data_IF_201043801206
#
_entry.id   IF_201043801206
#
_cell.length_a   1.000
_cell.length_b   1.000
_cell.length_c   1.000
_cell.angle_alpha   90.00
_cell.angle_beta   90.00
_cell.angle_gamma   90.00
#
_symmetry.space_group_name_H-M   'P 1'
#
loop_
_entity.id
_entity.type
_entity.pdbx_description
1 polymer ?
#
# COMPACT_ATOMS: atom_id res chain seq x y z
N UNK A 1 1.17 -18.08 -32.23
CA UNK A 1 0.01 -18.34 -31.63
C UNK A 1 0.34 -17.31 -30.38
N UNK A 2 -0.58 -17.04 -29.68
CA UNK A 2 -0.99 -16.15 -28.24
C UNK A 2 -0.21 -16.74 -26.92
N UNK A 3 0.83 -16.51 -26.47
CA UNK A 3 1.16 -16.82 -25.32
C UNK A 3 0.60 -17.50 -24.12
N UNK A 4 0.29 -18.10 -23.86
CA UNK A 4 -0.43 -18.87 -22.85
C UNK A 4 0.19 -18.90 -21.46
N UNK A 5 0.40 -17.82 -20.93
CA UNK A 5 0.97 -17.70 -19.66
C UNK A 5 0.49 -18.61 -18.60
N UNK A 6 1.49 -19.65 -17.51
CA UNK A 6 1.15 -20.28 -16.46
C UNK A 6 0.13 -19.38 -15.38
N UNK A 7 1.21 -18.56 -15.28
CA UNK A 7 0.45 -17.07 -14.00
C UNK A 7 0.68 -15.49 -14.87
N UNK A 8 -0.30 -14.82 -14.95
CA UNK A 8 0.03 -13.76 -14.67
C UNK A 8 -0.19 -13.16 -13.24
N UNK A 9 1.22 -12.07 -13.14
CA UNK A 9 0.49 -11.33 -11.71
C UNK A 9 0.47 -10.06 -12.07
N UNK A 10 -0.66 -9.10 -10.97
CA UNK A 10 -0.92 -8.00 -11.66
C UNK A 10 -0.27 -7.52 -10.40
N UNK A 11 0.37 -6.48 -10.91
CA UNK A 11 0.96 -5.75 -9.46
C UNK A 11 2.46 -5.76 -9.21
N UNK A 12 3.31 -5.02 -9.05
CA UNK A 12 5.03 -5.25 -9.03
C UNK A 12 5.10 -4.86 -7.82
N UNK A 13 4.55 -4.83 -6.72
CA UNK A 13 4.76 -4.53 -5.05
C UNK A 13 5.26 -6.26 -4.52
N UNK A 14 5.75 -6.07 -3.18
CA UNK A 14 6.10 -7.18 -2.49
C UNK A 14 5.37 -8.83 -2.67
N UNK A 15 4.01 -9.00 -2.46
CA UNK A 15 3.43 -9.80 -2.77
C UNK A 15 3.35 -10.27 -4.27
N UNK A 16 3.65 -9.51 -5.47
CA UNK A 16 3.81 -9.99 -6.49
C UNK A 16 4.90 -10.57 -7.27
N UNK A 17 6.14 -9.58 -6.16
CA UNK A 17 7.26 -10.22 -6.59
C UNK A 17 7.46 -11.90 -6.13
N UNK A 18 7.29 -12.09 -4.35
CA UNK A 18 6.92 -13.41 -4.29
C UNK A 18 6.38 -14.03 -4.90
N UNK A 19 5.00 -13.95 -5.68
CA UNK A 19 4.50 -15.06 -6.06
C UNK A 19 5.28 -14.89 -7.51
N UNK A 20 5.96 -14.12 -8.17
CA UNK A 20 6.47 -14.54 -9.40
C UNK A 20 8.04 -14.81 -9.11
N UNK A 21 8.83 -14.82 -8.01
CA UNK A 21 9.70 -15.68 -7.79
C UNK A 21 9.70 -17.43 -7.45
N UNK A 22 8.33 -17.94 -6.43
CA UNK A 22 7.84 -18.69 -6.04
C UNK A 22 7.41 -19.37 -7.27
N UNK A 23 6.72 -18.76 -8.13
CA UNK A 23 6.91 -19.59 -9.39
C UNK A 23 7.65 -19.92 -10.47
N UNK A 24 8.99 -19.13 -10.55
CA UNK A 24 9.53 -19.41 -11.09
C UNK A 24 10.49 -20.68 -9.34
N UNK A 25 11.08 -20.60 -8.77
CA UNK A 25 11.79 -21.45 -7.95
C UNK A 25 10.81 -23.06 -8.37
N UNK A 26 9.53 -22.95 -8.20
CA UNK A 26 8.57 -24.05 -8.47
C UNK A 26 8.25 -24.72 -10.20
N UNK A 27 9.43 -24.21 -10.93
CA UNK A 27 9.32 -24.62 -11.96
C UNK A 27 8.05 -23.77 -13.30
N UNK A 28 7.12 -22.92 -12.57
CA UNK A 28 6.41 -22.67 -13.54
C UNK A 28 7.30 -21.51 -14.67
N UNK A 29 7.17 -22.26 -15.96
CA UNK A 29 7.92 -22.11 -17.32
C UNK A 29 7.44 -20.14 -17.90
N UNK A 30 6.44 -19.99 -18.01
CA UNK A 30 5.73 -18.37 -18.27
C UNK A 30 5.00 -18.01 -17.30
N UNK A 31 5.30 -16.87 -16.77
CA UNK A 31 5.39 -16.26 -16.10
C UNK A 31 5.40 -14.56 -16.34
N UNK A 32 4.30 -14.18 -16.43
CA UNK A 32 3.92 -12.52 -16.86
C UNK A 32 4.16 -11.80 -15.36
N UNK A 33 4.71 -10.58 -15.06
CA UNK A 33 4.23 -9.59 -13.87
C UNK A 33 3.57 -8.33 -14.64
N UNK A 34 3.37 -7.96 -14.29
CA UNK A 34 2.45 -6.53 -15.08
C UNK A 34 2.33 -5.21 -13.80
N UNK A 35 2.79 -4.14 -13.88
CA UNK A 35 2.68 -2.88 -13.48
C UNK A 35 2.32 -1.71 -13.62
N UNK A 36 1.80 -1.44 -13.20
CA UNK A 36 1.06 0.14 -14.04
C UNK A 36 1.98 1.14 -13.54
N UNK A 37 3.17 0.71 -13.18
CA UNK A 37 4.58 2.21 -13.21
C UNK A 37 5.62 1.77 -13.14
N UNK A 38 6.27 2.91 -13.75
CA UNK A 38 7.86 2.54 -14.38
C UNK A 38 8.50 1.78 -13.73
N UNK A 39 8.07 1.25 -12.33
CA UNK A 39 9.21 0.06 -11.92
C UNK A 39 8.07 -0.44 -10.33
N UNK A 40 8.95 -1.75 -10.10
CA UNK A 40 8.77 -2.41 -9.39
C UNK A 40 7.83 -1.64 -7.95
N UNK A 41 7.36 -2.23 -6.83
CA UNK A 41 7.29 -1.79 -5.65
C UNK A 41 7.54 -0.11 -5.29
N UNK A 42 6.76 0.49 -6.54
CA UNK A 42 6.41 1.41 -6.38
C UNK A 42 5.92 2.82 -5.18
N UNK A 43 4.99 1.96 -3.97
CA UNK A 43 4.58 2.44 -2.88
C UNK A 43 6.09 2.57 -2.12
N UNK A 44 6.63 1.60 -1.88
CA UNK A 44 8.20 2.20 -1.04
C UNK A 44 8.75 2.89 -1.94
N UNK A 45 9.17 2.79 -3.45
CA UNK A 45 10.08 3.99 -4.19
C UNK A 45 8.96 5.18 -3.51
N UNK A 46 8.21 5.92 -3.98
CA UNK A 46 7.21 7.04 -3.46
C UNK A 46 7.35 7.16 -2.65
N UNK A 47 6.44 6.30 -1.34
CA UNK A 47 6.22 6.92 0.04
C UNK A 47 7.38 6.94 1.21
N UNK A 48 8.30 5.57 1.21
CA UNK A 48 9.37 5.54 1.65
C UNK A 48 10.85 6.80 2.00
N UNK A 49 10.99 7.48 3.19
CA UNK A 49 12.22 7.78 2.78
C UNK A 49 13.09 7.16 2.42
N UNK A 50 14.21 8.11 2.46
CA UNK A 50 15.56 7.70 1.94
C UNK A 50 16.32 7.28 3.60
N UNK A 51 16.59 6.05 3.07
CA UNK A 51 17.14 5.37 4.66
C UNK A 51 16.07 4.85 5.82
N UNK A 52 15.05 4.88 5.45
CA UNK A 52 13.98 4.18 6.53
C UNK A 52 14.04 2.69 6.40
N UNK A 53 13.94 2.43 7.37
CA UNK A 53 14.01 1.48 8.42
C UNK A 53 12.99 0.44 7.78
N UNK A 54 12.99 -0.90 7.35
CA UNK A 54 12.15 -1.65 6.54
C UNK A 54 12.19 -3.33 7.68
N UNK A 55 11.14 -3.78 8.32
CA UNK A 55 11.12 -4.34 9.21
C UNK A 55 10.91 -5.74 8.74
N UNK A 56 11.36 -7.04 9.03
CA UNK A 56 10.79 -8.46 8.58
C UNK A 56 9.31 -8.60 9.44
N UNK A 57 9.83 -7.98 10.60
CA UNK A 57 8.82 -8.52 11.79
C UNK A 57 7.58 -7.93 11.65
N UNK A 58 6.21 -7.70 11.97
CA UNK A 58 5.46 -7.36 11.75
C UNK A 58 4.50 -6.79 13.94
N UNK A 59 4.61 -5.23 13.54
CA UNK A 59 3.83 -4.78 14.71
C UNK A 59 4.53 -5.78 16.20
N UNK A 60 6.21 -6.08 15.90
CA UNK A 60 6.21 -6.52 17.21
C UNK A 60 6.53 -8.01 16.97
N UNK A 61 6.09 -8.77 16.29
CA UNK A 61 5.49 -10.19 16.32
C UNK A 61 6.72 -11.01 15.05
N UNK A 62 7.06 -11.50 15.53
CA UNK A 62 8.34 -12.28 14.33
C UNK A 62 7.40 -13.32 13.06
N UNK A 63 7.93 -12.82 11.93
CA UNK A 63 7.30 -13.87 10.81
C UNK A 63 8.11 -14.28 9.62
N UNK A 64 8.08 -15.83 10.53
CA UNK A 64 8.60 -16.54 9.73
C UNK A 64 7.88 -16.91 8.41
N UNK A 65 9.37 -16.94 7.61
CA UNK A 65 9.14 -17.02 5.83
C UNK A 65 9.12 -18.95 5.56
N UNK A 66 8.04 -19.01 5.18
CA UNK A 66 7.46 -20.31 4.62
C UNK A 66 7.77 -20.68 3.15
N UNK A 67 8.68 -19.81 2.23
CA UNK A 67 8.89 -19.74 1.10
C UNK A 67 10.57 -19.67 0.80
N UNK A 68 10.71 -19.74 -0.80
CA UNK A 68 12.40 -19.80 -0.76
C UNK A 68 12.99 -18.41 -0.83
N UNK A 69 11.93 -17.50 -0.43
CA UNK A 69 12.67 -16.01 -0.54
C UNK A 69 13.15 -15.50 0.75
N UNK A 70 14.49 -15.36 1.07
CA UNK A 70 15.19 -14.77 2.33
C UNK A 70 15.43 -13.34 2.22
N UNK A 71 14.08 -12.93 3.46
CA UNK A 71 14.02 -11.26 3.73
C UNK A 71 14.37 -10.99 5.13
N UNK A 72 14.91 -10.30 5.49
CA UNK A 72 15.73 -9.65 6.40
C UNK A 72 15.24 -8.26 6.90
N UNK A 73 15.69 -8.05 7.94
CA UNK A 73 15.46 -6.28 8.41
C UNK A 73 16.67 -5.81 7.32
N UNK A 74 16.08 -4.24 6.90
CA UNK A 74 17.06 -3.81 6.34
C UNK A 74 16.61 -2.29 5.85
N UNK A 75 16.87 -1.44 4.51
CA UNK A 75 16.13 -0.08 4.63
C UNK A 75 15.61 -0.24 3.87
N UNK A 76 14.91 1.09 3.28
CA UNK A 76 14.35 1.70 1.82
C UNK A 76 15.32 0.89 0.70
N UNK A 77 16.54 1.44 0.83
CA UNK A 77 17.41 0.82 -0.29
C UNK A 77 17.97 -0.30 -0.57
N UNK A 78 18.10 -0.85 0.32
CA UNK A 78 18.56 -2.42 0.33
C UNK A 78 17.59 -3.10 0.26
N UNK A 79 16.03 -2.62 0.73
CA UNK A 79 15.12 -3.66 0.22
C UNK A 79 15.04 -3.43 -1.05
N UNK A 80 14.66 -2.31 -1.92
CA UNK A 80 14.82 -2.36 -3.10
C UNK A 80 16.13 -2.77 -4.39
N UNK A 81 16.91 -2.97 -3.55
CA UNK A 81 18.22 -3.76 -4.64
C UNK A 81 17.89 -5.05 -4.43
N UNK A 82 17.21 -5.59 -3.11
CA UNK A 82 17.07 -7.13 -3.18
C UNK A 82 16.04 -7.54 -4.10
N UNK A 83 14.98 -6.36 -3.80
CA UNK A 83 14.12 -6.79 -5.35
C UNK A 83 14.40 -7.37 -6.38
N UNK A 84 15.41 -5.73 -7.06
CA UNK A 84 15.70 -5.78 -8.18
C UNK A 84 16.38 -7.21 -8.54
N UNK A 85 17.14 -7.48 -7.69
CA UNK A 85 18.07 -8.54 -7.85
C UNK A 85 17.21 -10.03 -8.13
N UNK A 86 16.17 -9.72 -7.32
CA UNK A 86 15.41 -11.51 -7.31
C UNK A 86 14.54 -11.31 -8.83
N UNK A 87 14.21 -10.24 -9.34
CA UNK A 87 13.72 -9.75 -10.44
C UNK A 87 14.71 -9.91 -11.70
N UNK A 88 15.93 -9.88 -11.89
CA UNK A 88 16.75 -9.55 -12.94
C UNK A 88 17.72 -10.42 -13.30
N UNK A 89 16.56 -12.17 -13.02
CA UNK A 89 17.20 -13.20 -13.80
C UNK A 89 16.55 -13.81 -15.38
N UNK A 90 16.33 -12.61 -15.92
CA UNK A 90 15.63 -13.25 -17.01
C UNK A 90 14.49 -14.47 -17.43
N UNK A 91 14.26 -14.76 -16.16
CA UNK A 91 12.85 -16.26 -16.07
C UNK A 91 11.62 -15.57 -15.68
N UNK A 92 11.57 -14.12 -15.60
CA UNK A 92 10.44 -13.61 -15.19
C UNK A 92 9.72 -12.20 -16.15
N UNK A 93 8.85 -12.78 -17.19
CA UNK A 93 8.83 -11.69 -18.21
C UNK A 93 7.66 -9.99 -17.02
N UNK A 94 8.18 -9.19 -17.53
CA UNK A 94 8.19 -7.80 -16.49
C UNK A 94 7.83 -6.82 -17.35
N UNK A 95 6.31 -6.20 -17.11
CA UNK A 95 5.93 -5.78 -18.41
C UNK A 95 5.40 -3.95 -17.29
N UNK A 96 6.14 -3.07 -17.20
CA UNK A 96 6.01 -2.18 -16.47
C UNK A 96 5.28 -1.01 -17.44
N UNK A 97 4.82 0.07 -16.76
CA UNK A 97 4.02 1.30 -17.20
C UNK A 97 2.45 0.06 -18.03
N UNK A 98 2.06 -0.80 -17.89
CA UNK A 98 0.74 -1.52 -18.27
C UNK A 98 0.03 -1.37 -17.19
N UNK A 99 -0.71 -0.73 -17.30
CA UNK A 99 -2.15 -0.87 -16.10
C UNK A 99 -3.20 -1.88 -16.56
N UNK A 100 -3.61 -2.92 -15.82
CA UNK A 100 -4.61 -3.96 -16.13
C UNK A 100 -5.84 -3.30 -15.83
N UNK A 101 -6.87 -3.43 -16.96
CA UNK A 101 -7.95 -2.64 -17.27
C UNK A 101 -9.15 -3.97 -17.41
N UNK A 102 -8.99 -5.17 -17.05
CA UNK A 102 -10.21 -6.24 -16.77
C UNK A 102 -9.49 -7.18 -16.92
N UNK A 103 -10.24 -8.23 -16.07
CA UNK A 103 -10.03 -9.55 -16.45
C UNK A 103 -11.08 -10.86 -16.12
N UNK A 104 -11.00 -11.51 -17.52
CA UNK A 104 -12.23 -12.52 -17.64
C UNK A 104 -11.65 -13.83 -17.71
N UNK A 105 -12.73 -14.66 -17.05
CA UNK A 105 -12.44 -15.59 -17.24
C UNK A 105 -12.95 -16.74 -18.69
N UNK A 106 -12.92 -17.09 -19.13
CA UNK A 106 -13.54 -17.86 -20.20
C UNK A 106 -12.77 -19.41 -20.78
N UNK A 107 -13.91 -20.66 -20.85
CA UNK A 107 -13.52 -21.58 -21.06
C UNK A 107 -12.38 -22.32 -20.29
N UNK A 108 -12.13 -21.84 -18.77
CA UNK A 108 -10.80 -21.84 -18.01
C UNK A 108 -9.75 -21.31 -18.03
N UNK A 109 -9.97 -20.21 -19.01
CA UNK A 109 -8.76 -19.84 -19.44
C UNK A 109 -8.92 -18.18 -18.91
N UNK A 110 -7.74 -17.20 -18.70
CA UNK A 110 -8.16 -16.04 -17.84
C UNK A 110 -7.95 -14.91 -19.40
N UNK A 111 -8.41 -14.07 -19.97
CA UNK A 111 -7.76 -12.90 -20.48
C UNK A 111 -7.67 -11.80 -19.82
N UNK A 112 -6.29 -11.28 -20.22
CA UNK A 112 -6.05 -9.92 -19.13
C UNK A 112 -5.95 -9.05 -20.14
N UNK A 113 -6.92 -7.91 -20.07
CA UNK A 113 -6.61 -6.60 -21.27
C UNK A 113 -6.04 -5.69 -20.52
N UNK A 114 -5.41 -5.31 -21.40
CA UNK A 114 -4.17 -3.97 -20.94
C UNK A 114 -4.53 -3.27 -22.48
N UNK A 115 -3.83 -1.75 -21.76
CA UNK A 115 -4.02 -0.77 -23.48
C UNK A 115 -2.77 -1.43 -24.58
N UNK A 116 -1.88 -2.86 -24.10
CA UNK A 116 -0.75 -2.96 -25.17
C UNK A 116 -1.07 -4.17 -25.23
N UNK A 117 -2.58 -4.99 -25.13
CA UNK A 117 -3.24 -5.87 -25.86
C UNK A 117 -3.82 -6.90 -24.79
N UNK A 118 -4.14 -7.92 -25.17
CA UNK A 118 -4.61 -9.00 -24.56
C UNK A 118 -3.58 -10.25 -24.33
N UNK A 119 -3.53 -10.54 -22.79
CA UNK A 119 -2.85 -11.68 -22.71
C UNK A 119 -3.67 -13.03 -22.16
N UNK A 120 -3.04 -14.61 -22.20
CA UNK A 120 -3.46 -15.26 -21.88
C UNK A 120 -2.76 -15.77 -20.64
N UNK A 121 -4.17 -16.60 -19.51
CA UNK A 121 -3.57 -16.90 -18.10
C UNK A 121 -3.99 -18.22 -17.71
N UNK A 122 -3.54 -19.74 -17.72
CA UNK A 122 -4.24 -20.30 -16.88
C UNK A 122 -4.64 -19.77 -15.14
N UNK A 123 -3.84 -19.24 -15.08
CA UNK A 123 -4.09 -18.73 -13.17
C UNK A 123 -4.29 -16.44 -13.18
N UNK A 124 -3.90 -16.19 -12.08
CA UNK A 124 -4.39 -14.88 -12.25
C UNK A 124 -4.06 -14.34 -10.16
N UNK A 125 -2.82 -13.55 -10.09
CA UNK A 125 -2.45 -13.12 -9.25
C UNK A 125 -2.95 -11.85 -9.12
N UNK A 126 -3.89 -11.23 -7.82
CA UNK A 126 -3.80 -9.94 -8.07
C UNK A 126 -3.07 -9.34 -6.70
N UNK A 127 -2.07 -8.35 -6.90
CA UNK A 127 -1.38 -8.02 -6.12
C UNK A 127 -0.71 -6.44 -5.98
N UNK A 128 -2.26 -5.59 -6.17
CA UNK A 128 -2.33 -4.24 -6.36
C UNK A 128 -1.76 -2.92 -5.15
N UNK A 129 -2.15 -3.87 -3.88
CA UNK A 129 -1.52 -2.91 -2.62
C UNK A 129 -3.43 -2.79 -2.64
N UNK A 130 -2.67 -1.97 -1.19
CA UNK A 130 -4.06 -1.38 -0.72
C UNK A 130 -4.20 0.33 -1.03
N UNK A 131 -3.75 0.65 -1.23
CA UNK A 131 -3.27 1.95 -1.54
C UNK A 131 -3.97 2.46 -3.31
N UNK A 132 -5.32 2.84 -2.90
CA UNK A 132 -6.19 3.13 -4.27
C UNK A 132 -5.87 4.79 -3.92
N UNK A 133 -7.09 5.38 -3.68
CA UNK A 133 -6.93 6.58 -3.49
C UNK A 133 -6.91 7.16 -2.39
N UNK A 134 -6.37 7.79 -1.71
CA UNK A 134 -6.42 8.50 -0.22
C UNK A 134 -7.87 8.81 -0.18
N UNK A 135 -8.17 8.45 1.19
CA UNK A 135 -9.27 8.73 1.70
C UNK A 135 -9.24 10.36 1.83
N UNK A 136 -10.44 10.56 1.66
CA UNK A 136 -10.54 12.31 1.79
C UNK A 136 -11.70 12.31 3.20
N UNK A 137 -11.90 13.52 4.11
CA UNK A 137 -12.20 13.94 5.17
C UNK A 137 -13.45 14.21 4.88
N UNK A 138 -14.57 13.44 5.65
CA UNK A 138 -16.65 13.47 5.34
C UNK A 138 -16.91 15.00 4.83
N UNK A 139 -15.94 16.36 5.52
CA UNK A 139 -16.31 17.51 5.30
C UNK A 139 -15.48 17.67 3.90
N UNK A 140 -16.26 19.10 3.10
CA UNK A 140 -15.88 19.52 1.90
C UNK A 140 -14.80 20.19 2.30
N UNK A 141 -13.65 19.96 1.73
CA UNK A 141 -12.76 20.80 1.05
C UNK A 141 -12.90 21.53 -0.33
N UNK A 142 -12.61 23.02 0.40
CA UNK A 142 -12.62 23.92 -0.78
C UNK A 142 -11.61 24.30 -2.07
N UNK A 143 -11.97 24.19 -2.78
CA UNK A 143 -11.00 24.64 -4.40
C UNK A 143 -9.87 25.48 -4.00
N UNK A 144 -10.25 26.67 -3.76
CA UNK A 144 -9.03 27.04 -3.49
C UNK A 144 -8.54 26.94 -2.34
N UNK A 145 -8.29 25.69 -1.92
CA UNK A 145 -7.20 25.30 -0.58
C UNK A 145 -6.46 24.15 -1.52
N UNK A 146 -6.49 23.94 -2.47
CA UNK A 146 -5.93 22.62 -3.12
C UNK A 146 -4.74 22.54 -3.17
N UNK A 147 -3.77 23.85 -3.48
CA UNK A 147 -2.61 23.52 -3.01
C UNK A 147 -1.76 23.58 -1.82
N UNK A 148 -2.87 23.55 -1.14
CA UNK A 148 -2.33 23.68 0.75
C UNK A 148 -2.81 22.23 1.28
N UNK A 149 -3.17 21.46 0.75
CA UNK A 149 -4.01 19.78 1.24
C UNK A 149 -3.19 19.18 0.41
N UNK A 150 -2.41 18.30 0.53
CA UNK A 150 -1.56 16.72 1.04
C UNK A 150 -2.44 16.05 1.36
N UNK A 151 -1.86 14.68 0.78
CA UNK A 151 -1.84 13.41 1.37
C UNK A 151 -0.79 12.34 1.15
N UNK A 152 0.24 13.33 1.42
CA UNK A 152 1.50 12.59 1.77
C UNK A 152 2.49 13.74 1.22
N UNK A 153 3.65 13.65 1.64
CA UNK A 153 5.04 14.79 1.93
C UNK A 153 5.46 15.47 0.60
N UNK A 154 4.67 15.56 -0.58
CA UNK A 154 4.92 15.46 -2.04
C UNK A 154 4.80 17.26 -1.20
N UNK A 155 5.58 18.50 -1.73
CA UNK A 155 5.62 19.70 -1.70
C UNK A 155 5.23 20.61 -0.29
N UNK A 156 5.47 19.76 0.76
CA UNK A 156 5.90 20.06 1.81
C UNK A 156 7.39 21.44 1.67
N UNK A 157 6.84 22.30 2.46
CA UNK A 157 8.03 23.73 2.93
C UNK A 157 9.20 23.52 3.57
N UNK A 158 9.43 24.23 4.33
CA UNK A 158 9.82 24.46 5.23
C UNK A 158 9.34 25.65 6.38
N UNK A 159 9.46 25.79 7.78
CA UNK A 159 8.84 26.63 8.22
C UNK A 159 7.78 27.18 7.86
N UNK A 160 6.71 25.97 7.71
CA UNK A 160 5.30 26.13 7.74
C UNK A 160 4.27 25.70 8.81
N UNK A 161 3.59 26.22 9.31
CA UNK A 161 2.49 25.96 10.60
C UNK A 161 1.56 24.29 9.62
N UNK A 162 2.21 23.25 10.10
CA UNK A 162 1.39 22.40 9.27
C UNK A 162 0.26 21.35 10.44
N UNK A 163 -0.79 20.84 9.61
CA UNK A 163 -1.97 19.99 10.33
C UNK A 163 -1.43 18.55 9.76
N UNK A 164 -1.06 17.77 10.44
CA UNK A 164 -1.10 16.18 10.52
C UNK A 164 -2.20 15.60 10.64
N UNK A 165 -3.70 15.56 9.83
CA UNK A 165 -4.45 14.66 10.52
C UNK A 165 -4.62 12.85 9.95
N UNK A 166 -4.65 12.12 11.09
CA UNK A 166 -4.45 10.85 11.30
C UNK A 166 -3.88 10.21 12.80
N UNK A 167 -4.28 8.97 12.68
CA UNK A 167 -3.78 8.15 13.90
C UNK A 167 -3.04 6.44 13.56
N UNK A 168 -2.37 6.53 12.34
CA UNK A 168 -1.71 5.37 12.19
C UNK A 168 -0.35 5.44 12.33
N UNK A 169 0.47 4.78 11.66
CA UNK A 169 1.94 5.12 11.46
C UNK A 169 2.30 5.83 10.24
N UNK A 170 1.89 5.99 9.29
CA UNK A 170 2.05 7.41 8.15
C UNK A 170 1.69 8.44 8.49
N UNK A 171 0.61 8.90 10.08
CA UNK A 171 0.47 10.27 10.23
C UNK A 171 1.73 10.42 11.68
N UNK A 172 1.90 9.32 12.20
CA UNK A 172 3.33 9.49 13.11
C UNK A 172 4.22 9.92 12.56
N UNK A 173 4.96 9.16 11.44
CA UNK A 173 5.85 9.40 10.82
C UNK A 173 6.03 10.73 9.63
N UNK A 174 4.89 10.79 9.72
CA UNK A 174 4.95 12.38 8.88
C UNK A 174 5.28 13.63 9.83
N UNK A 175 4.48 13.34 10.98
CA UNK A 175 4.74 14.21 12.19
C UNK A 175 5.53 14.49 12.50
N UNK A 176 6.43 13.16 13.08
CA UNK A 176 8.33 12.97 13.54
C UNK A 176 8.84 13.78 12.26
N UNK A 177 9.00 13.98 11.28
CA UNK A 177 9.64 13.84 9.85
C UNK A 177 9.20 15.49 10.03
N UNK A 178 8.48 16.06 9.84
CA UNK A 178 7.99 17.40 9.31
C UNK A 178 8.87 18.40 10.20
N UNK A 179 8.68 18.16 11.75
CA UNK A 179 9.06 18.27 12.81
C UNK A 179 10.46 19.10 12.64
N UNK A 180 11.30 18.88 11.68
CA UNK A 180 12.90 18.87 11.56
C UNK A 180 12.76 20.38 11.04
N UNK A 181 12.07 21.09 10.71
CA UNK A 181 11.71 22.10 9.46
C UNK A 181 10.57 23.06 9.86
N UNK A 182 9.44 22.29 10.24
CA UNK A 182 8.30 23.06 10.29
C UNK A 182 7.81 23.11 11.99
N UNK A 183 6.66 24.18 12.18
CA UNK A 183 5.81 23.92 13.40
C UNK A 183 4.12 22.80 13.07
N UNK A 184 4.66 21.82 13.75
CA UNK A 184 3.63 20.64 13.11
C UNK A 184 2.62 20.12 14.34
N UNK A 185 1.34 20.19 14.05
CA UNK A 185 0.44 19.69 15.02
C UNK A 185 -0.16 18.18 14.25
N UNK A 186 -0.01 17.49 15.27
CA UNK A 186 -0.39 16.12 15.16
C UNK A 186 -1.96 15.71 15.36
N UNK A 187 -2.83 15.86 14.48
CA UNK A 187 -4.38 15.76 15.01
C UNK A 187 -4.87 14.10 15.22
N UNK A 188 -5.88 13.64 16.09
CA UNK A 188 -6.23 12.63 15.99
C UNK A 188 -7.57 12.31 16.75
N UNK A 189 -8.91 11.89 15.91
CA UNK A 189 -9.87 11.91 16.53
C UNK A 189 -10.15 11.33 17.58
N UNK A 190 -9.54 10.49 17.90
CA UNK A 190 -9.45 9.56 19.63
C UNK A 190 -8.76 10.21 20.31
N UNK A 191 -8.65 9.83 21.87
CA UNK A 191 -8.26 10.51 22.83
C UNK A 191 -6.59 9.49 22.60
N UNK A 192 -6.29 8.47 22.41
CA UNK A 192 -5.37 7.94 21.97
C UNK A 192 -4.91 7.31 20.69
N UNK A 193 -3.41 7.19 20.56
CA UNK A 193 -2.69 6.64 19.70
C UNK A 193 -1.94 5.33 19.58
N UNK A 194 -3.57 4.41 19.78
CA UNK A 194 -3.06 2.96 19.84
C UNK A 194 -3.00 2.24 18.77
N UNK A 195 -3.16 2.76 17.62
CA UNK A 195 -3.25 2.19 16.07
C UNK A 195 -1.44 1.81 15.78
N UNK A 196 -0.53 3.29 15.73
CA UNK A 196 0.94 2.98 15.43
C UNK A 196 1.52 1.73 15.84
N UNK A 197 2.48 1.05 15.27
CA UNK A 197 3.47 0.24 16.44
C UNK A 197 4.42 0.53 17.59
N UNK A 198 4.89 -0.11 18.48
CA UNK A 198 5.18 0.05 19.48
C UNK A 198 6.06 0.92 19.39
N UNK A 199 7.04 1.19 17.89
CA UNK A 199 8.01 1.77 17.70
C UNK A 199 7.96 3.34 17.38
N UNK A 200 7.01 3.82 16.61
CA UNK A 200 5.95 4.90 15.91
C UNK A 200 5.27 5.57 17.76
N UNK A 201 4.59 4.94 18.64
CA UNK A 201 4.36 5.23 19.96
C UNK A 201 5.46 5.89 20.99
N UNK A 202 6.23 5.14 20.80
CA UNK A 202 7.69 5.56 21.21
C UNK A 202 8.15 6.86 20.83
N UNK A 203 8.38 6.80 19.59
CA UNK A 203 8.95 7.85 18.96
C UNK A 203 7.91 9.49 18.99
N UNK A 204 6.72 9.12 19.00
CA UNK A 204 5.91 10.43 18.86
C UNK A 204 5.39 11.13 20.41
N UNK A 205 5.54 10.16 21.44
CA UNK A 205 5.46 10.83 22.70
C UNK A 205 6.98 10.90 22.89
N UNK A 206 8.13 10.75 22.73
CA UNK A 206 9.44 11.85 22.62
C UNK A 206 9.02 12.85 22.25
N UNK A 207 8.70 13.12 20.97
CA UNK A 207 8.47 14.50 19.93
C UNK A 207 7.64 15.25 20.62
N UNK A 208 6.76 14.64 21.29
CA UNK A 208 5.32 15.49 22.10
C UNK A 208 6.19 16.05 23.50
N UNK A 209 6.65 15.39 24.43
CA UNK A 209 7.63 15.23 25.72
C UNK A 209 8.57 16.30 25.18
N UNK A 210 8.94 16.50 24.14
CA UNK A 210 10.21 17.27 23.83
C UNK A 210 9.98 18.68 23.07
N UNK A 211 8.22 18.81 22.90
CA UNK A 211 7.62 19.98 22.42
C UNK A 211 7.88 20.49 20.67
N UNK A 212 8.16 19.18 20.34
CA UNK A 212 8.63 19.09 18.63
C UNK A 212 7.51 18.57 18.02
N UNK A 213 6.98 18.16 18.52
CA UNK A 213 5.60 17.81 17.44
C UNK A 213 4.34 18.22 18.67
N UNK A 214 3.30 18.68 18.33
CA UNK A 214 2.03 19.36 19.09
C UNK A 214 1.04 17.95 19.23
N UNK A 215 0.79 17.65 19.79
CA UNK A 215 -0.62 16.52 20.09
C UNK A 215 -2.39 16.98 20.05
N UNK A 216 -3.21 17.04 19.22
CA UNK A 216 -4.55 17.43 19.42
C UNK A 216 -4.90 16.21 18.97
N UNK A 217 -5.32 15.50 20.37
CA UNK A 217 -5.90 14.36 20.68
C UNK A 217 -7.22 13.99 20.87
N UNK A 218 -8.30 13.57 20.31
CA UNK A 218 -9.75 13.92 21.00
C UNK A 218 -10.26 14.78 20.50
N UNK A 219 -10.23 15.54 19.19
CA UNK A 219 -10.94 16.50 18.53
C UNK A 219 -10.94 16.04 17.08
N UNK A 220 -12.39 16.25 16.77
CA UNK A 220 -12.28 16.07 15.22
C UNK A 220 -12.58 17.52 14.60
N UNK A 221 -12.49 17.34 13.00
CA UNK A 221 -12.29 18.51 12.46
C UNK A 221 -13.73 18.16 11.52
N UNK A 222 -14.32 19.80 11.93
CA UNK A 222 -15.94 19.92 11.34
C UNK A 222 -15.81 20.34 10.13
N UNK A 223 -14.53 20.98 9.64
CA UNK A 223 -14.48 22.25 7.98
C UNK A 223 -13.15 22.83 8.53
N UNK A 224 -13.30 23.27 7.05
CA UNK A 224 -12.21 24.29 6.18
C UNK A 224 -12.69 25.43 5.95
N UNK A 225 -11.98 26.46 6.16
CA UNK A 225 -12.26 27.72 5.17
C UNK A 225 -10.60 28.28 4.91
N UNK A 226 -10.98 28.93 3.56
CA UNK A 226 -9.32 29.58 3.28
C UNK A 226 -9.60 31.05 4.05
N UNK A 227 -8.75 31.65 4.43
CA UNK A 227 -8.18 33.24 5.50
C UNK A 227 -7.07 33.40 5.01
N UNK A 228 -6.95 34.62 4.26
CA UNK A 228 -5.64 35.09 4.16
C UNK A 228 -4.27 34.18 4.17
N UNK A 229 -4.77 33.49 3.33
CA UNK A 229 -3.56 32.93 2.55
C UNK A 229 -3.50 31.67 3.20
N UNK A 230 -3.86 31.08 4.31
CA UNK A 230 -3.75 30.44 5.15
C UNK A 230 -4.90 29.54 5.34
N UNK A 231 -5.21 28.17 5.71
CA UNK A 231 -6.26 26.99 5.99
C UNK A 231 -6.38 27.44 7.34
N UNK A 232 -7.61 27.47 7.57
CA UNK A 232 -8.47 27.67 8.99
C UNK A 232 -9.30 26.90 9.23
N UNK A 233 -9.04 25.64 10.03
CA UNK A 233 -9.35 24.88 10.59
C UNK A 233 -10.29 24.45 11.87
N UNK A 234 -11.49 24.34 11.68
CA UNK A 234 -12.87 24.50 12.56
C UNK A 234 -12.66 23.20 13.22
N UNK A 235 -12.31 22.62 14.60
CA UNK A 235 -12.66 21.85 15.57
C UNK A 235 -14.16 21.91 16.05
N UNK A 236 -13.96 20.38 16.67
CA UNK A 236 -15.09 20.69 17.75
C UNK A 236 -14.81 21.83 19.12
N UNK A 237 -13.71 22.28 19.41
CA UNK A 237 -13.43 23.42 20.51
C UNK A 237 -12.83 24.31 19.98
N UNK A 238 -13.35 24.93 19.09
CA UNK A 238 -12.39 26.44 18.14
C UNK A 238 -11.66 25.96 16.96
N UNK A 239 -11.02 27.14 16.62
CA UNK A 239 -10.39 27.07 15.66
C UNK A 239 -8.99 27.31 15.47
N UNK A 240 -8.35 26.85 14.30
CA UNK A 240 -6.66 27.13 14.39
C UNK A 240 -6.23 27.58 12.82
N UNK A 241 -4.96 28.23 12.34
CA UNK A 241 -5.01 28.17 11.33
C UNK A 241 -3.50 27.59 10.51
N UNK A 242 -3.86 27.27 9.84
CA UNK A 242 -2.24 26.32 9.56
C UNK A 242 -1.85 26.97 7.81
N UNK A 243 -0.41 26.74 7.62
CA UNK A 243 -0.18 26.83 6.03
C UNK A 243 -0.55 25.64 5.23
N UNK A 244 -0.60 24.23 5.84
CA UNK A 244 -0.40 23.05 4.76
C UNK A 244 -1.53 22.64 6.16
N UNK A 245 -2.47 21.25 5.45
CA UNK A 245 -2.80 20.39 6.26
C UNK A 245 -2.28 19.02 4.89
N UNK A 246 -1.87 17.93 5.47
CA UNK A 246 -1.33 16.45 5.40
C UNK A 246 -2.82 15.51 5.87
N UNK A 247 -3.46 14.99 5.42
CA UNK A 247 -4.31 13.70 5.38
C UNK A 247 -3.90 12.01 5.42
N UNK A 248 -3.21 11.70 6.61
CA UNK A 248 -3.18 10.43 6.79
C UNK A 248 -3.66 9.87 7.39
N UNK A 249 -5.32 9.55 6.79
CA UNK A 249 -6.49 8.60 7.14
C UNK A 249 -6.50 7.83 6.51
N UNK A 250 -5.76 7.13 5.88
CA UNK A 250 -5.29 5.22 5.11
C UNK A 250 -5.91 5.80 3.59
N UNK A 251 -6.09 4.89 2.87
CA UNK A 251 -6.59 4.77 1.20
C UNK A 251 -7.78 4.31 0.95
N UNK A 252 -8.86 4.26 0.20
CA UNK A 252 -10.08 3.51 -0.35
C UNK A 252 -8.68 1.72 -0.88
N UNK A 253 -9.91 1.17 -0.56
CA UNK A 253 -9.71 -0.43 -1.48
C UNK A 253 -9.83 -0.31 -3.12
N UNK A 254 -8.90 -0.44 -4.10
CA UNK A 254 -9.78 -0.10 -5.41
C UNK A 254 -10.80 -1.07 -6.01
N UNK A 255 -11.96 -0.73 -5.09
CA UNK A 255 -12.82 -1.75 -5.28
C UNK A 255 -13.66 -1.85 -6.74
N UNK A 256 -13.40 -1.27 -7.58
CA UNK A 256 -14.22 -0.74 -8.63
C UNK A 256 -13.26 -1.86 -10.02
N UNK A 257 -11.75 -1.82 -9.37
CA UNK A 257 -10.63 -2.64 -10.15
C UNK A 257 -11.01 -3.98 -9.60
N UNK A 258 -11.08 -4.20 -8.53
CA UNK A 258 -11.26 -5.87 -7.39
C UNK A 258 -12.87 -6.33 -8.46
N UNK A 259 -13.90 -5.56 -9.05
CA UNK A 259 -15.11 -5.81 -9.40
C UNK A 259 -14.93 -6.07 -10.53
N UNK A 260 -13.70 -5.18 -11.45
CA UNK A 260 -13.51 -5.75 -12.74
C UNK A 260 -13.04 -6.97 -13.40
N UNK A 261 -12.39 -7.43 -12.03
CA UNK A 261 -11.62 -8.63 -12.18
C UNK A 261 -12.37 -9.95 -11.93
N UNK A 262 -14.24 -9.62 -11.89
CA UNK A 262 -14.75 -10.37 -10.66
C UNK A 262 -14.68 -11.32 -9.89
N UNK A 263 -14.14 -10.14 -9.14
CA UNK A 263 -14.12 -10.49 -7.36
C UNK A 263 -14.77 -10.28 -5.99
N UNK A 264 -15.76 -11.37 -5.52
CA UNK A 264 -16.31 -10.65 -4.67
C UNK A 264 -16.22 -9.80 -3.05
N UNK A 265 -16.71 -8.74 -3.30
CA UNK A 265 -16.63 -8.35 -1.83
C UNK A 265 -17.87 -8.61 -1.32
N UNK A 266 -16.80 -7.97 0.45
CA UNK A 266 -18.03 -8.43 1.49
C UNK A 266 -18.10 -6.80 1.67
N UNK A 267 -19.43 -6.83 2.94
CA UNK A 267 -20.20 -5.88 3.17
C UNK A 267 -19.09 -4.63 3.00
N UNK A 268 -18.35 -4.46 3.67
CA UNK A 268 -16.58 -3.24 3.84
C UNK A 268 -16.30 -3.22 2.61
N UNK A 269 -16.67 -4.03 1.84
CA UNK A 269 -15.60 -4.03 0.53
C UNK A 269 -14.43 -4.18 0.24
N UNK A 270 -14.06 -5.51 1.27
CA UNK A 270 -12.89 -6.11 1.06
C UNK A 270 -13.29 -7.11 0.24
N UNK A 271 -11.74 -7.56 -0.30
CA UNK A 271 -12.29 -9.28 -1.30
C UNK A 271 -12.39 -10.18 -0.47
N UNK A 272 -12.99 -10.92 -0.62
CA UNK A 272 -13.47 -12.66 -0.46
C UNK A 272 -12.49 -13.38 -1.13
N UNK A 273 -11.90 -14.14 -0.57
CA UNK A 273 -11.20 -15.15 -0.77
C UNK A 273 -10.83 -16.48 0.87
N UNK A 274 -10.52 -17.59 -0.05
CA UNK A 274 -10.47 -18.34 1.22
C UNK A 274 -8.91 -18.97 1.78
N UNK A 275 -8.21 -19.72 2.52
CA UNK A 275 -7.32 -19.96 3.35
C UNK A 275 -5.84 -20.07 2.03
N UNK A 276 -6.20 -20.69 1.06
CA UNK A 276 -5.14 -20.06 -0.23
C UNK A 276 -4.63 -19.30 -0.62
N UNK A 277 -5.81 -18.17 -0.70
CA UNK A 277 -5.89 -16.62 -0.67
C UNK A 277 -6.46 -17.21 -2.28
N UNK A 278 -7.18 -17.47 -2.87
CA UNK A 278 -8.06 -18.09 -3.72
C UNK A 278 -9.23 -17.62 -3.83
N UNK A 279 -10.31 -17.38 -4.65
CA UNK A 279 -11.60 -16.06 -4.81
C UNK A 279 -12.13 -17.24 -5.12
N UNK A 280 -13.84 -16.93 -5.78
CA UNK A 280 -14.79 -17.42 -6.03
C UNK A 280 -14.28 -17.92 -7.24
N UNK A 281 -13.52 -17.38 -7.78
CA UNK A 281 -13.11 -17.76 -9.28
C UNK A 281 -12.04 -18.56 -9.35
N UNK A 282 -12.55 -19.45 -9.54
CA UNK A 282 -11.16 -20.64 -9.63
C UNK A 282 -9.89 -20.25 -10.65
N UNK A 283 -8.79 -20.42 -9.85
CA UNK A 283 -7.65 -19.86 -10.33
C UNK A 283 -7.45 -18.47 -10.00
N UNK A 284 -8.24 -17.57 -9.67
CA UNK A 284 -8.04 -16.18 -9.21
C UNK A 284 -7.68 -15.69 -7.97
N UNK A 285 -6.55 -15.66 -7.86
CA UNK A 285 -5.71 -15.16 -6.39
C UNK A 285 -5.72 -13.84 -6.09
N UNK A 286 -5.37 -13.89 -4.58
CA UNK A 286 -5.23 -12.74 -3.94
C UNK A 286 -3.90 -12.38 -3.26
N UNK A 287 -2.90 -11.41 -3.24
CA UNK A 287 -1.75 -11.70 -2.55
C UNK A 287 -1.46 -9.96 -2.56
N UNK A 288 -0.48 -9.97 -1.07
CA UNK A 288 -0.31 -8.74 -0.71
C UNK A 288 -0.48 -8.02 0.10
N UNK A 289 -0.52 -6.81 0.50
CA UNK A 289 -1.62 -6.15 1.23
C UNK A 289 -2.94 -5.82 1.14
N UNK A 290 -3.68 -6.46 -0.11
CA UNK A 290 -4.96 -6.62 -0.58
C UNK A 290 -5.74 -7.81 0.26
N UNK A 291 -5.11 -8.65 0.41
CA UNK A 291 -5.49 -9.67 0.73
C UNK A 291 -5.45 -9.55 2.62
N UNK A 292 -5.00 -8.46 3.23
CA UNK A 292 -4.91 -8.23 4.54
C UNK A 292 -5.17 -7.15 5.48
N UNK A 293 -6.57 -7.00 6.37
CA UNK A 293 -7.11 -5.75 6.47
C UNK A 293 -6.55 -4.40 7.10
N UNK A 294 -5.60 -5.26 8.39
CA UNK A 294 -4.88 -4.49 9.09
C UNK A 294 -3.63 -4.40 8.32
N UNK A 295 -3.40 -4.29 6.99
CA UNK A 295 -1.69 -3.77 6.72
C UNK A 295 -1.39 -5.46 6.93
N UNK A 296 -0.15 -5.57 6.35
CA UNK A 296 0.88 -6.34 6.54
C UNK A 296 2.41 -6.15 6.38
N UNK A 297 3.38 -6.90 6.71
CA UNK A 297 4.88 -6.62 6.58
C UNK A 297 5.22 -7.15 4.87
N UNK A 298 6.01 -6.86 4.70
CA UNK A 298 6.86 -7.16 3.39
C UNK A 298 7.01 -8.92 3.71
N UNK A 299 7.19 -9.30 4.54
CA UNK A 299 7.57 -10.87 5.00
C UNK A 299 6.05 -11.34 4.69
N UNK A 300 5.34 -10.57 5.22
CA UNK A 300 3.53 -11.17 4.82
C UNK A 300 3.30 -11.72 4.15
N UNK A 301 3.53 -10.49 3.07
CA UNK A 301 3.03 -10.48 1.60
C UNK A 301 3.68 -11.22 0.79
N UNK A 302 5.07 -11.99 0.71
CA UNK A 302 6.53 -12.65 0.20
C UNK A 302 5.47 -14.46 0.77
N UNK A 303 5.00 -14.50 2.04
CA UNK A 303 4.52 -15.66 2.33
C UNK A 303 3.14 -15.92 1.38
N UNK A 304 2.67 -14.96 0.94
CA UNK A 304 1.20 -14.86 0.32
C UNK A 304 1.43 -15.55 -0.97
N UNK A 305 3.03 -15.40 -1.65
CA UNK A 305 3.46 -15.71 -3.02
C UNK A 305 3.41 -17.18 -2.92
N UNK A 306 4.33 -17.15 -1.48
CA UNK A 306 4.54 -18.96 -1.56
C UNK A 306 3.33 -20.18 -1.11
N UNK A 307 2.17 -19.23 -0.46
CA UNK A 307 1.33 -20.52 -0.06
C UNK A 307 -0.13 -20.20 -1.82
N UNK A 308 0.00 -19.41 -2.38
CA UNK A 308 -0.83 -19.20 -3.64
C UNK A 308 0.06 -20.45 -4.62
N UNK A 309 1.37 -20.02 -4.77
CA UNK A 309 2.00 -21.09 -5.86
C UNK A 309 2.06 -22.63 -5.60
N UNK A 310 1.94 -22.87 -4.12
CA UNK A 310 1.88 -23.82 -4.01
C UNK A 310 0.79 -24.65 -3.85
N UNK A 311 -0.18 -24.05 -3.85
CA UNK A 311 -1.49 -24.39 -4.24
C UNK A 311 -2.43 -24.27 -5.34
N UNK A 312 -1.56 -23.65 -6.06
CA UNK A 312 -1.54 -23.87 -7.71
C UNK A 312 -1.01 -24.98 -8.49
N UNK A 313 0.19 -25.72 -7.33
CA UNK A 313 0.66 -26.65 -8.06
C UNK A 313 0.08 -27.92 -7.47
N UNK A 314 -0.50 -28.26 -6.48
CA UNK A 314 -1.29 -29.30 -5.43
C UNK A 314 -2.82 -29.40 -6.98
N UNK A 315 -3.18 -28.15 -7.31
CA UNK A 315 -3.95 -28.40 -8.60
C UNK A 315 -4.14 -28.18 -9.27
N UNK A 316 -2.72 -28.62 -10.86
CA UNK A 316 -2.26 -29.26 -11.61
C UNK A 316 -2.16 -30.49 -12.05
N UNK A 317 -2.08 -31.84 -10.43
CA UNK A 317 -2.05 -32.88 -10.86
C UNK A 317 -4.01 -33.44 -9.87
#
# INVERSE_FOLDING_TARGET
MEALYDVIIIGGGPGGIGSAVEAKVFGLERILMIEKTENHSHTIRKFYKDNKRVDKDWQGQAVVLEGNIDFADGTKESTLDYFDKLLDDGMIDTRFNCMVEKVEKKEGIFYVTTPCGLDKAKNVIVSIGRMGKPNKPSYKIPASLKSQINFNLDKCGNQEKILVVGGGDSAVEYACELSCCNDVTLNYRKETLARPNPVNQKMIAQYAQNQTVTLRLGEDIEGLEAEHGQVKVSFTNGYEKYDRIIYAIGGTTPKDFLKSCGIALDESGEPIFDENYETQVKGLYIAGDIAFRNGGSIAIALNHGYKIVSHILRNKI
#
